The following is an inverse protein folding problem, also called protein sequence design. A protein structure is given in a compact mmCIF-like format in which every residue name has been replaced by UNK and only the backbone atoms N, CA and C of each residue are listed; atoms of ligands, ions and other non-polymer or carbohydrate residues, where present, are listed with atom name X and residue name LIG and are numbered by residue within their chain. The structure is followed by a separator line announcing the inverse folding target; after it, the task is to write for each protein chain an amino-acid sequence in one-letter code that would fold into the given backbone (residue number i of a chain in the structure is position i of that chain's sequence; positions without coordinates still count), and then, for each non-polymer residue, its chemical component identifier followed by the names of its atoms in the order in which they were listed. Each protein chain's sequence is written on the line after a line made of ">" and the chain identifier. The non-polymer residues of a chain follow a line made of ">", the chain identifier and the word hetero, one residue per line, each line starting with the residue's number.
data_IF_869672451459
#
_entry.id   IF_869672451459
#
_cell.length_a   1.000
_cell.length_b   1.000
_cell.length_c   1.000
_cell.angle_alpha   90.00
_cell.angle_beta   90.00
_cell.angle_gamma   90.00
#
_symmetry.space_group_name_H-M   'P 1'
#
loop_
_entity.id
_entity.type
_entity.pdbx_description
1 polymer ?
#
# COMPACT_ATOMS: atom_id res chain seq x y z
N UNK A 1 6.11 -2.48 -0.74
CA UNK A 1 7.15 -2.05 -0.43
C UNK A 1 8.43 -2.62 -1.68
N UNK A 2 9.86 -1.18 -2.30
CA UNK A 2 10.79 -1.74 -2.66
C UNK A 2 12.29 -2.19 -2.02
N UNK A 3 13.05 -2.59 -2.18
CA UNK A 3 14.45 -2.45 -1.19
C UNK A 3 14.84 -1.07 -1.30
N UNK A 4 15.49 -0.95 0.06
CA UNK A 4 15.55 0.47 0.03
C UNK A 4 16.71 1.15 -0.61
N UNK A 5 17.55 0.81 -1.24
CA UNK A 5 18.53 0.96 -2.52
C UNK A 5 17.63 1.20 -3.66
N UNK A 6 16.68 1.18 -3.81
CA UNK A 6 16.00 0.99 -5.29
C UNK A 6 16.02 2.88 -5.68
N UNK A 7 16.57 3.09 -6.95
CA UNK A 7 16.49 4.41 -7.34
C UNK A 7 15.13 4.95 -7.34
N UNK A 8 15.04 6.19 -7.20
CA UNK A 8 13.85 6.74 -7.13
C UNK A 8 13.13 6.93 -8.76
N UNK A 9 13.47 7.02 -9.72
CA UNK A 9 12.89 7.32 -11.03
C UNK A 9 12.41 5.43 -11.33
N UNK A 10 13.45 4.20 -10.89
CA UNK A 10 12.72 3.27 -10.82
C UNK A 10 11.08 2.77 -10.35
N UNK A 11 11.35 3.59 -9.11
CA UNK A 11 10.70 4.00 -8.14
C UNK A 11 8.76 4.55 -8.61
N UNK A 12 9.33 5.91 -8.82
CA UNK A 12 8.42 6.62 -9.75
C UNK A 12 7.70 6.10 -10.95
N UNK A 13 8.39 5.62 -11.72
CA UNK A 13 8.14 4.49 -12.96
C UNK A 13 6.93 3.45 -12.49
N UNK A 14 7.59 2.81 -11.80
CA UNK A 14 6.94 1.39 -11.18
C UNK A 14 5.27 2.07 -10.46
N UNK A 15 5.27 3.22 -9.45
CA UNK A 15 3.97 3.69 -9.35
C UNK A 15 3.51 3.81 -10.23
N UNK A 16 3.55 4.69 -11.43
CA UNK A 16 2.68 5.07 -12.49
C UNK A 16 2.63 4.13 -13.20
N UNK A 17 2.96 3.20 -13.87
CA UNK A 17 2.22 1.82 -13.95
C UNK A 17 0.99 1.34 -13.61
N UNK A 18 1.52 1.05 -11.66
CA UNK A 18 0.67 0.13 -11.26
C UNK A 18 -0.80 1.15 -11.09
N UNK A 19 -0.75 2.28 -11.05
CA UNK A 19 -1.81 3.49 -10.91
C UNK A 19 -2.48 3.23 -12.14
N UNK A 20 -1.52 3.32 -13.28
CA UNK A 20 -2.68 2.95 -14.80
C UNK A 20 -3.56 1.79 -14.52
N UNK A 21 -2.69 0.36 -14.17
CA UNK A 21 -3.54 -0.80 -14.37
C UNK A 21 -4.49 -0.64 -13.58
N UNK A 22 -4.53 -0.14 -11.98
CA UNK A 22 -5.61 0.04 -11.40
C UNK A 22 -6.76 1.10 -11.97
N UNK A 23 -6.41 1.42 -12.43
CA UNK A 23 -7.50 2.70 -13.34
C UNK A 23 -8.48 2.10 -14.34
N UNK A 24 -7.70 0.99 -15.29
CA UNK A 24 -8.15 0.14 -16.50
C UNK A 24 -9.60 -0.44 -16.17
N UNK A 25 -10.13 0.10 -16.65
CA UNK A 25 -11.56 -0.36 -16.77
C UNK A 25 -11.79 -1.93 -15.97
N UNK A 26 -11.16 -2.57 -16.53
CA UNK A 26 -10.88 -4.56 -16.84
C UNK A 26 -10.98 -4.39 -15.55
N UNK A 27 -9.90 -4.24 -14.99
CA UNK A 27 -9.13 -4.30 -13.86
C UNK A 27 -10.11 -3.99 -12.51
N UNK A 28 -10.18 -2.60 -12.69
CA UNK A 28 -11.07 -1.52 -11.72
C UNK A 28 -12.46 -2.96 -11.48
N UNK A 29 -12.99 -2.98 -12.75
CA UNK A 29 -13.98 -3.77 -12.41
C UNK A 29 -13.97 -5.41 -11.91
N UNK A 30 -13.01 -5.87 -12.23
CA UNK A 30 -12.51 -7.18 -12.06
C UNK A 30 -12.42 -7.40 -9.91
N UNK A 31 -12.04 -6.15 -9.49
CA UNK A 31 -11.38 -5.98 -8.34
C UNK A 31 -12.72 -5.78 -7.35
N UNK A 32 -13.96 -5.17 -8.30
CA UNK A 32 -14.69 -5.16 -7.61
C UNK A 32 -15.80 -6.30 -7.15
N UNK A 33 -15.51 -7.05 -8.15
CA UNK A 33 -16.35 -8.49 -8.19
C UNK A 33 -15.53 -9.38 -7.04
N UNK A 34 -14.64 -8.42 -6.50
CA UNK A 34 -13.52 -9.24 -5.93
C UNK A 34 -13.70 -8.80 -4.72
N UNK A 35 -14.95 -7.73 -3.79
CA UNK A 35 -15.26 -6.77 -3.33
C UNK A 35 -13.84 -6.01 -2.76
N UNK A 36 -13.07 -5.73 -3.48
CA UNK A 36 -11.83 -5.10 -3.68
C UNK A 36 -11.82 -3.77 -3.94
N UNK A 37 -11.74 -2.87 -3.11
CA UNK A 37 -11.84 -1.04 -3.46
C UNK A 37 -10.48 -0.93 -3.81
N UNK A 38 -9.79 -0.51 -5.12
CA UNK A 38 -8.39 -0.16 -5.35
C UNK A 38 -8.12 1.40 -4.90
N UNK A 39 -7.63 1.14 -4.22
CA UNK A 39 -6.92 2.52 -4.12
C UNK A 39 -5.30 3.15 -4.26
N UNK A 40 -5.54 4.06 -5.69
CA UNK A 40 -3.96 4.39 -6.31
C UNK A 40 -3.64 5.68 -5.05
N UNK A 41 -2.42 5.47 -5.05
CA UNK A 41 -2.03 6.65 -4.25
C UNK A 41 -0.19 6.81 -4.47
N UNK A 42 0.41 8.11 -4.47
CA UNK A 42 1.74 8.15 -4.47
C UNK A 42 2.74 7.47 -3.66
N UNK A 43 3.79 7.14 -3.87
CA UNK A 43 4.89 5.99 -3.34
C UNK A 43 4.95 7.01 -1.74
N UNK A 44 5.18 8.34 -1.76
CA UNK A 44 5.01 8.87 -0.06
C UNK A 44 3.81 8.67 0.62
N UNK A 45 2.33 9.02 0.05
CA UNK A 45 1.55 8.51 0.61
C UNK A 45 1.04 6.92 1.11
N UNK A 46 1.76 6.23 0.30
CA UNK A 46 1.96 4.77 0.81
C UNK A 46 2.54 4.63 1.57
N UNK A 47 3.62 5.12 2.06
CA UNK A 47 4.86 5.13 2.73
C UNK A 47 4.11 5.89 4.17
N UNK A 48 3.60 7.14 4.06
CA UNK A 48 3.34 7.33 5.06
C UNK A 48 2.24 6.47 5.90
N UNK A 49 1.12 6.02 5.08
CA UNK A 49 -0.38 5.14 5.53
C UNK A 49 0.37 3.99 5.90
N UNK A 50 1.44 3.30 5.36
CA UNK A 50 1.94 2.41 6.39
C UNK A 50 2.63 2.39 7.31
N UNK A 51 3.27 3.19 7.87
CA UNK A 51 3.83 4.01 9.04
C UNK A 51 2.31 4.37 10.04
N UNK A 52 1.38 4.80 9.67
CA UNK A 52 0.02 5.16 10.21
C UNK A 52 -0.46 3.74 11.10
N UNK A 53 -0.24 2.66 10.15
CA UNK A 53 -1.19 1.50 10.29
C UNK A 53 0.56 0.52 11.33
N UNK A 54 1.74 0.76 11.02
CA UNK A 54 2.49 0.04 11.71
C UNK A 54 2.37 0.72 13.19
N UNK A 55 2.29 2.09 13.23
CA UNK A 55 2.03 2.72 14.50
C UNK A 55 0.83 2.04 15.27
N UNK A 56 -0.34 2.41 14.89
CA UNK A 56 -1.76 1.57 15.07
C UNK A 56 -2.36 0.63 15.55
N UNK A 57 -1.60 -0.64 15.05
CA UNK A 57 -1.33 -1.93 15.30
C UNK A 57 -0.77 -2.10 16.62
N UNK A 58 0.89 -1.42 16.50
CA UNK A 58 1.67 -1.70 17.29
C UNK A 58 0.86 -1.26 18.79
N UNK A 59 0.13 0.26 18.66
CA UNK A 59 -0.50 0.47 20.44
C UNK A 59 -1.67 -0.80 20.35
N UNK A 60 -2.63 -1.02 19.35
CA UNK A 60 -3.32 -2.23 19.86
C UNK A 60 -2.47 -3.71 20.38
N UNK A 61 -1.72 -4.02 19.55
CA UNK A 61 -1.06 -5.17 20.09
C UNK A 61 -0.75 -4.78 21.50
N UNK A 62 0.08 -3.56 22.12
CA UNK A 62 0.18 -3.53 23.51
C UNK A 62 -0.75 -3.19 24.13
N UNK A 63 -1.96 -2.86 23.95
CA UNK A 63 -3.04 -2.94 24.99
C UNK A 63 -3.67 -4.39 25.27
N UNK A 64 -3.32 -4.68 24.00
CA UNK A 64 -3.96 -5.59 24.25
C UNK A 64 -3.39 -6.88 24.53
N UNK A 65 -2.27 -6.62 24.89
CA UNK A 65 -1.00 -7.57 25.68
C UNK A 65 -0.44 -8.67 25.00
N UNK A 66 -1.04 -8.73 23.81
CA UNK A 66 -0.53 -10.08 23.17
C UNK A 66 0.76 -9.50 22.56
N UNK A 67 1.64 -10.67 23.48
CA UNK A 67 3.08 -11.03 23.19
C UNK A 67 3.62 -11.04 21.68
N UNK A 68 4.31 -10.42 21.43
CA UNK A 68 5.02 -10.83 20.16
C UNK A 68 6.12 -11.54 20.28
N UNK A 69 5.58 -12.94 19.18
CA UNK A 69 6.39 -14.12 19.04
C UNK A 69 7.92 -13.86 18.62
#
# INVERSE_FOLDING_TARGET
>A
GVPAKTPRDIVERLNKEVVAALQAPAVKQKLLELNIEPHPSTPAQANEWLQSEIKRWGDVIQRAGIQKQ
#
